data_IF_566863192566
#
_entry.id   IF_566863192566
#
_cell.length_a   1.000
_cell.length_b   1.000
_cell.length_c   1.000
_cell.angle_alpha   90.00
_cell.angle_beta   90.00
_cell.angle_gamma   90.00
#
_symmetry.space_group_name_H-M   'P 1'
#
loop_
_entity.id
_entity.type
_entity.pdbx_description
1 polymer ?
#
# COMPACT_ATOMS: atom_id res chain seq x y z
N UNK A 1 -13.33 -16.47 2.67
CA UNK A 1 -14.45 -15.63 2.31
C UNK A 1 -14.66 -14.48 2.90
N UNK A 2 -14.86 -13.32 1.85
CA UNK A 2 -14.71 -12.05 2.82
C UNK A 2 -14.06 -10.43 2.87
N UNK A 3 -12.89 -10.54 1.82
CA UNK A 3 -12.08 -9.51 1.70
C UNK A 3 -12.14 -9.18 0.01
N UNK A 4 -12.96 -8.38 -0.05
CA UNK A 4 -13.37 -7.97 -1.77
C UNK A 4 -12.20 -6.65 -2.23
N UNK A 5 -11.85 -6.13 -3.51
CA UNK A 5 -10.98 -5.61 -4.23
C UNK A 5 -10.98 -5.03 -5.33
N UNK A 6 -10.30 -4.60 -6.19
CA UNK A 6 -10.62 -4.29 -7.32
C UNK A 6 -10.14 -5.48 -8.25
N UNK A 7 -10.60 -5.92 -9.59
CA UNK A 7 -10.25 -6.91 -10.31
C UNK A 7 -8.67 -7.03 -10.21
N UNK A 8 -8.27 -8.30 -10.25
CA UNK A 8 -6.85 -8.52 -11.07
C UNK A 8 -6.73 -8.18 -12.03
N UNK A 9 -5.91 -7.34 -12.76
CA UNK A 9 -5.80 -7.31 -14.33
C UNK A 9 -4.02 -7.52 -14.59
N UNK A 10 -3.85 -8.66 -15.85
CA UNK A 10 -2.92 -9.10 -15.48
C UNK A 10 -2.22 -8.05 -17.25
N UNK A 11 -0.71 -8.35 -16.91
CA UNK A 11 0.35 -8.51 -16.55
C UNK A 11 0.31 -7.90 -15.03
N UNK A 12 0.36 -6.46 -15.10
CA UNK A 12 0.87 -5.37 -13.84
C UNK A 12 -0.21 -5.37 -12.53
N UNK A 13 -1.06 -6.30 -12.58
CA UNK A 13 -2.38 -5.72 -11.52
C UNK A 13 -2.99 -4.58 -11.98
N UNK A 14 -3.24 -4.04 -10.49
CA UNK A 14 -3.70 -2.62 -10.93
C UNK A 14 -3.00 -1.63 -10.68
N UNK A 15 -1.68 -1.92 -10.91
CA UNK A 15 -0.16 -0.63 -11.01
C UNK A 15 -0.78 -0.01 -11.89
N UNK A 16 -1.61 -0.10 -13.02
CA UNK A 16 -2.08 0.88 -14.36
C UNK A 16 -3.36 2.10 -13.67
N UNK A 17 -3.73 1.60 -12.70
CA UNK A 17 -5.25 2.07 -12.04
C UNK A 17 -4.68 3.11 -10.77
N UNK A 18 -3.34 2.35 -10.46
CA UNK A 18 -2.79 3.11 -9.46
C UNK A 18 -1.98 4.68 -9.83
N UNK A 19 -1.60 4.12 -11.11
CA UNK A 19 -0.74 5.53 -11.75
C UNK A 19 -1.66 6.60 -12.20
N UNK A 20 -3.00 5.63 -12.30
CA UNK A 20 -3.84 6.91 -12.79
C UNK A 20 -4.26 7.85 -11.95
N UNK A 21 -4.62 7.37 -10.69
CA UNK A 21 -5.06 7.79 -9.40
C UNK A 21 -4.36 8.90 -8.89
N UNK A 22 -2.92 8.51 -8.93
CA UNK A 22 -1.93 9.24 -8.61
C UNK A 22 -1.93 10.84 -9.29
N UNK A 23 -1.87 10.42 -11.04
CA UNK A 23 -1.89 11.41 -11.68
C UNK A 23 -3.07 12.07 -11.58
N UNK A 24 -4.15 12.02 -11.26
CA UNK A 24 -5.61 12.34 -11.28
C UNK A 24 -5.43 13.76 -9.88
N UNK A 25 -4.99 12.64 -9.04
CA UNK A 25 -4.90 13.55 -7.05
C UNK A 25 -3.71 15.05 -7.46
N UNK A 26 -2.19 14.41 -8.40
CA UNK A 26 -1.45 15.27 -8.71
C UNK A 26 -1.73 16.30 -9.27
N UNK A 27 -2.64 16.31 -10.37
CA UNK A 27 -2.97 17.06 -11.11
C UNK A 27 -3.38 18.84 -10.71
N UNK A 28 -4.58 18.58 -9.42
CA UNK A 28 -5.03 19.21 -8.29
C UNK A 28 -4.08 20.17 -7.79
N UNK A 29 -4.13 21.61 -7.82
CA UNK A 29 -3.17 22.05 -6.95
C UNK A 29 -3.05 21.98 -5.17
N UNK A 30 -1.60 22.36 -4.86
CA UNK A 30 -1.41 21.75 -3.12
C UNK A 30 -2.37 22.10 -2.80
N UNK A 31 -2.93 21.80 -1.99
CA UNK A 31 -3.92 22.16 -0.93
C UNK A 31 -3.08 23.28 0.02
N UNK A 32 -3.44 23.93 0.71
CA UNK A 32 -2.86 24.86 1.78
C UNK A 32 -2.03 23.73 2.83
N UNK A 33 -0.90 24.53 3.09
CA UNK A 33 -0.18 23.74 4.41
C UNK A 33 -0.89 22.99 5.44
N UNK A 34 -1.33 22.06 5.48
CA UNK A 34 -1.78 20.76 5.96
C UNK A 34 -0.99 19.56 6.07
N UNK A 35 -1.50 18.69 6.96
CA UNK A 35 -0.61 17.48 7.17
C UNK A 35 -1.38 16.33 6.36
N UNK A 36 -2.82 16.27 6.22
CA UNK A 36 -3.65 15.40 5.46
C UNK A 36 -3.75 15.49 3.32
N UNK A 37 -2.33 14.68 3.45
CA UNK A 37 -2.11 14.39 2.14
C UNK A 37 -2.32 13.33 1.73
N UNK A 38 -2.77 12.34 2.60
CA UNK A 38 -2.94 10.99 2.09
C UNK A 38 -3.96 10.99 0.94
N UNK A 39 -4.85 11.73 0.60
CA UNK A 39 -5.35 11.55 -0.73
C UNK A 39 -4.62 12.21 -1.85
N UNK A 40 -3.38 12.61 -1.30
CA UNK A 40 -2.64 12.98 -3.09
C UNK A 40 -1.59 11.87 -3.06
N UNK A 41 -1.03 11.24 -1.85
CA UNK A 41 0.03 10.29 -2.01
C UNK A 41 -0.27 9.16 -2.37
N UNK A 42 -1.30 8.33 -1.54
CA UNK A 42 -1.94 6.94 -1.73
C UNK A 42 -3.22 7.53 -1.81
N UNK A 43 -4.07 8.22 -3.28
CA UNK A 43 -5.30 8.01 -3.61
C UNK A 43 -5.93 6.88 -3.76
N UNK A 44 -5.26 6.14 -3.96
CA UNK A 44 -5.95 4.62 -3.94
C UNK A 44 -6.55 3.68 -3.03
N UNK A 45 -5.91 3.82 -1.65
CA UNK A 45 -6.60 3.44 -0.53
C UNK A 45 -7.54 4.43 -0.11
N UNK A 46 -7.81 5.58 -0.44
CA UNK A 46 -8.96 6.25 0.06
C UNK A 46 -10.40 6.03 -0.90
N UNK A 47 -9.99 5.64 -2.24
CA UNK A 47 -10.59 4.82 -3.13
C UNK A 47 -11.45 3.72 -3.22
N UNK A 48 -10.22 2.80 -2.58
CA UNK A 48 -10.08 1.42 -2.34
C UNK A 48 -11.35 0.92 -1.18
N UNK A 49 -11.01 1.83 -0.19
CA UNK A 49 -11.66 1.61 1.20
C UNK A 49 -13.07 2.24 1.36
N UNK A 50 -13.31 3.11 0.46
CA UNK A 50 -14.87 3.27 0.62
C UNK A 50 -15.47 2.44 -0.56
N UNK A 51 -15.32 1.69 -1.39
CA UNK A 51 -16.02 0.83 -2.11
C UNK A 51 -15.51 -0.33 -1.44
N UNK A 52 -14.51 -0.74 -0.73
CA UNK A 52 -14.71 -2.68 -0.68
C UNK A 52 -14.39 -2.18 0.96
N UNK A 53 -14.59 -1.21 2.17
CA UNK A 53 -14.19 -1.45 2.91
C UNK A 53 -13.02 -1.38 3.52
N UNK A 54 -12.97 -1.41 4.59
CA UNK A 54 -11.66 -0.90 5.55
C UNK A 54 -10.69 -2.47 5.24
N UNK A 55 -10.88 -3.02 4.83
CA UNK A 55 -9.72 -4.82 4.18
C UNK A 55 -10.29 -4.85 3.23
N UNK A 56 -8.72 -4.47 2.43
CA UNK A 56 -9.38 -4.90 0.64
C UNK A 56 -7.92 -5.44 -0.03
N UNK A 57 -8.39 -6.14 -0.88
CA UNK A 57 -7.36 -6.82 -1.68
C UNK A 57 -7.09 -6.49 -3.15
N UNK A 58 -5.66 -5.84 -2.95
CA UNK A 58 -5.13 -5.39 -4.47
C UNK A 58 -4.19 -6.40 -5.14
N UNK A 59 -3.30 -5.80 -6.28
CA UNK A 59 -2.48 -6.79 -7.12
C UNK A 59 -1.57 -5.28 -7.48
N UNK A 60 0.11 -5.56 -6.86
CA UNK A 60 1.34 -5.08 -7.51
C UNK A 60 1.77 -5.97 -8.33
N UNK A 61 1.66 -6.03 -9.68
CA UNK A 61 2.32 -6.99 -10.78
C UNK A 61 1.58 -8.09 -10.45
N UNK A 62 1.85 -9.32 -10.30
CA UNK A 62 1.62 -10.27 -9.85
C UNK A 62 1.60 -11.03 -8.20
N UNK A 63 1.83 -9.88 -7.49
CA UNK A 63 2.07 -9.88 -6.11
C UNK A 63 0.39 -9.61 -5.49
N UNK A 64 -0.62 -10.32 -4.85
CA UNK A 64 -1.35 -9.93 -3.93
C UNK A 64 -0.91 -9.03 -2.85
N UNK A 65 -1.66 -7.67 -2.32
CA UNK A 65 -1.52 -7.15 -1.49
C UNK A 65 -2.41 -6.51 -0.77
N UNK A 66 -3.04 -7.07 0.79
CA UNK A 66 -3.73 -6.72 1.64
C UNK A 66 -3.62 -5.17 2.17
N UNK A 67 -4.41 -4.12 1.71
CA UNK A 67 -4.41 -3.24 2.51
C UNK A 67 -5.53 -3.43 4.05
N UNK A 68 -5.52 -2.62 5.11
CA UNK A 68 -5.85 -2.62 6.45
C UNK A 68 -5.77 -1.08 6.81
N UNK A 69 -7.26 -0.81 7.06
CA UNK A 69 -7.55 0.59 7.83
C UNK A 69 -8.09 0.42 9.26
N UNK A 70 -8.27 -1.39 9.58
CA UNK A 70 -8.77 -1.20 10.87
C UNK A 70 -7.82 -1.04 12.18
N UNK A 71 -8.25 -0.05 12.83
CA UNK A 71 -6.68 0.17 13.91
C UNK A 71 -6.35 -1.16 14.58
N UNK A 72 -6.89 -1.71 15.09
CA UNK A 72 -7.11 -3.24 15.69
C UNK A 72 -6.21 -4.45 15.16
N UNK A 73 -6.71 -4.51 13.99
CA UNK A 73 -6.17 -5.00 12.77
C UNK A 73 -4.47 -4.65 12.75
N UNK A 74 -4.17 -3.29 12.38
CA UNK A 74 -2.92 -2.99 12.29
C UNK A 74 -2.16 -2.85 13.39
N UNK A 75 -3.13 -2.86 14.48
CA UNK A 75 -1.76 -2.94 15.62
C UNK A 75 -1.63 -4.15 16.13
N UNK A 76 -2.50 -5.38 15.44
CA UNK A 76 -1.82 -7.09 15.87
C UNK A 76 -0.73 -7.45 14.59
N UNK A 77 -0.58 -6.84 14.01
CA UNK A 77 0.23 -7.09 12.78
C UNK A 77 1.30 -6.12 12.86
N UNK A 78 1.34 -5.06 13.90
CA UNK A 78 2.33 -4.61 14.03
C UNK A 78 3.39 -4.88 15.26
N UNK A 79 2.26 -5.22 16.35
CA UNK A 79 3.61 -5.88 17.54
C UNK A 79 3.13 -7.77 16.96
N UNK A 80 2.95 -7.94 16.44
CA UNK A 80 3.48 -9.49 15.58
C UNK A 80 3.59 -10.35 16.70
N UNK A 81 3.11 -10.62 17.45
CA UNK A 81 2.98 -11.56 18.80
C UNK A 81 3.17 -12.79 18.82
N UNK A 82 3.19 -13.49 17.79
CA UNK A 82 3.51 -14.90 16.72
C UNK A 82 4.48 -14.58 15.93
N UNK A 83 5.28 -13.71 16.22
CA UNK A 83 5.97 -13.86 14.65
C UNK A 83 5.39 -14.21 13.38
N UNK A 84 4.72 -13.93 13.12
CA UNK A 84 3.64 -14.46 11.66
C UNK A 84 3.86 -13.28 10.48
N UNK A 85 4.36 -12.45 10.84
CA UNK A 85 4.66 -10.97 9.77
C UNK A 85 6.21 -10.58 9.93
N UNK A 86 6.84 -10.68 8.39
CA UNK A 86 8.12 -10.47 7.89
C UNK A 86 7.98 -8.86 7.68
N UNK A 87 8.65 -8.23 7.81
CA UNK A 87 9.68 -6.88 7.44
C UNK A 87 9.38 -6.91 5.34
N UNK A 88 8.68 -5.69 5.06
CA UNK A 88 8.43 -6.32 3.81
C UNK A 88 10.25 -5.81 2.82
N UNK A 89 10.26 -6.72 1.76
CA UNK A 89 11.69 -6.48 1.04
C UNK A 89 11.65 -5.65 -0.17
N UNK A 90 12.53 -5.03 -0.20
CA UNK A 90 13.07 -4.15 -1.39
C UNK A 90 12.99 -5.30 -2.87
N UNK A 91 12.64 -4.73 -4.02
CA UNK A 91 13.00 -5.17 -5.16
C UNK A 91 14.74 -5.07 -4.78
N UNK A 92 15.11 -5.43 -5.85
CA UNK A 92 16.44 -5.29 -6.38
C UNK A 92 16.92 -3.79 -6.77
N UNK A 93 16.04 -3.16 -7.70
CA UNK A 93 16.08 -1.96 -7.71
C UNK A 93 15.79 -0.75 -7.08
N UNK A 94 15.08 -1.15 -6.14
CA UNK A 94 14.82 -0.20 -4.82
C UNK A 94 16.08 -0.63 -3.64
N UNK A 95 16.93 -1.89 -3.94
CA UNK A 95 17.86 -2.11 -2.54
C UNK A 95 18.80 -1.07 -3.22
N UNK A 96 19.44 -0.62 -4.63
CA UNK A 96 20.20 -0.36 -5.06
C UNK A 96 20.09 1.41 -5.50
N UNK A 97 19.22 1.92 -4.68
CA UNK A 97 18.38 2.99 -4.86
C UNK A 97 18.61 3.65 -3.03
N UNK A 98 18.64 2.74 -2.22
CA UNK A 98 18.03 2.95 -0.54
C UNK A 98 19.58 1.91 -0.09
N UNK A 99 19.83 1.16 -0.52
CA UNK A 99 21.15 0.85 0.03
C UNK A 99 21.03 -0.37 1.09
N UNK A 100 21.80 -0.26 1.86
CA UNK A 100 21.89 -1.34 3.17
C UNK A 100 22.01 -1.45 4.38
N UNK A 101 21.30 0.16 4.45
CA UNK A 101 20.59 1.04 5.53
C UNK A 101 19.94 0.40 6.59
N UNK A 102 19.51 1.30 7.37
CA UNK A 102 18.71 0.61 8.73
C UNK A 102 16.70 0.17 8.43
N UNK A 103 16.63 0.18 7.49
CA UNK A 103 15.11 0.47 7.00
C UNK A 103 14.98 -1.09 6.05
N UNK A 104 16.39 -1.78 5.66
CA UNK A 104 16.37 -3.09 5.11
C UNK A 104 17.44 -4.07 6.24
N UNK A 105 17.60 -3.57 7.13
CA UNK A 105 17.87 -4.73 8.31
C UNK A 105 17.32 -5.47 8.90
N UNK A 106 17.53 -6.90 8.54
CA UNK A 106 17.10 -7.51 9.79
C UNK A 106 17.78 -8.30 10.84
N UNK A 107 16.48 -7.98 12.15
CA UNK A 107 17.42 -8.89 13.11
C UNK A 107 17.49 -10.78 12.93
N UNK A 108 18.69 -11.06 14.17
CA UNK A 108 18.18 -12.45 13.73
C UNK A 108 17.56 -12.85 15.11
#
# INVERSE_FOLDING_TARGET
QGISGPPFMLPFGNAREIVRFMKEAQAKPLPAFHHDFVGRVLPHYIHWTSLYGKCCLFWFGTQPRLAIAEPELIKEVLLNPKGAFDMFELTPLARHLIGDGLIVLRGK
#
